data_IF_570390756511
#
_entry.id   IF_570390756511
#
_cell.length_a   1.000
_cell.length_b   1.000
_cell.length_c   1.000
_cell.angle_alpha   90.00
_cell.angle_beta   90.00
_cell.angle_gamma   90.00
#
_symmetry.space_group_name_H-M   'P 1'
#
loop_
_entity.id
_entity.type
_entity.pdbx_description
1 polymer ?
#
# COMPACT_ATOMS: atom_id res chain seq x y z
N UNK A 1 28.71 -15.95 -5.58
CA UNK A 1 28.85 -16.39 -6.60
C UNK A 1 27.24 -15.86 -7.49
N UNK A 2 27.08 -15.22 -8.22
CA UNK A 2 25.62 -14.99 -8.94
C UNK A 2 25.16 -16.49 -9.44
N UNK A 3 24.37 -16.77 -9.54
CA UNK A 3 23.39 -17.54 -10.34
C UNK A 3 22.02 -16.81 -10.47
N UNK A 4 22.04 -16.09 -12.03
CA UNK A 4 21.00 -15.61 -12.73
C UNK A 4 19.82 -16.62 -13.61
N UNK A 5 19.11 -16.56 -13.45
CA UNK A 5 17.87 -17.41 -13.57
C UNK A 5 17.58 -16.95 -15.19
N UNK A 6 18.07 -17.29 -16.18
CA UNK A 6 17.87 -16.72 -17.92
C UNK A 6 16.29 -17.58 -18.06
N UNK A 7 15.60 -17.49 -18.76
CA UNK A 7 14.82 -18.23 -19.38
C UNK A 7 15.22 -19.29 -21.02
N UNK A 8 13.70 -19.88 -20.76
CA UNK A 8 13.21 -20.63 -21.98
C UNK A 8 14.16 -21.61 -22.45
N UNK A 9 13.99 -23.26 -22.43
CA UNK A 9 13.76 -23.73 -23.49
C UNK A 9 13.32 -25.36 -22.65
N UNK A 10 12.16 -25.78 -23.59
CA UNK A 10 11.71 -27.09 -23.47
C UNK A 10 13.03 -27.83 -24.45
N UNK A 11 13.56 -28.93 -23.31
CA UNK A 11 14.14 -30.25 -24.24
C UNK A 11 15.05 -31.21 -22.47
N UNK A 12 13.76 -32.21 -22.58
CA UNK A 12 14.43 -33.60 -21.86
C UNK A 12 15.49 -33.74 -22.50
N UNK A 13 16.42 -34.21 -22.55
CA UNK A 13 17.33 -35.29 -22.99
C UNK A 13 17.56 -36.24 -21.92
N UNK A 14 17.38 -37.83 -21.64
CA UNK A 14 18.19 -38.63 -21.15
C UNK A 14 19.59 -39.35 -21.21
N UNK A 15 20.21 -39.11 -19.99
CA UNK A 15 21.42 -39.92 -19.93
C UNK A 15 22.04 -40.04 -18.88
N UNK A 16 21.97 -41.60 -18.56
CA UNK A 16 22.42 -41.84 -17.59
C UNK A 16 23.80 -41.37 -16.94
N UNK A 17 24.30 -41.03 -15.57
CA UNK A 17 24.84 -41.44 -14.74
C UNK A 17 24.36 -41.73 -13.31
N UNK A 18 24.30 -42.56 -12.44
CA UNK A 18 24.60 -43.16 -11.27
C UNK A 18 25.43 -42.24 -10.50
N UNK A 19 24.84 -41.49 -9.84
CA UNK A 19 25.32 -41.29 -7.95
C UNK A 19 24.64 -41.03 -6.97
N UNK A 20 24.82 -41.75 -6.25
CA UNK A 20 23.73 -42.44 -5.25
C UNK A 20 23.84 -40.38 -4.31
N UNK A 21 22.56 -40.19 -4.65
CA UNK A 21 22.26 -39.16 -3.70
C UNK A 21 20.69 -39.28 -3.03
N UNK A 22 20.94 -39.68 -1.54
CA UNK A 22 19.60 -39.75 -1.03
C UNK A 22 19.79 -38.16 -0.42
N UNK A 23 18.94 -37.43 -1.29
CA UNK A 23 18.65 -36.14 -0.94
C UNK A 23 17.42 -36.59 -0.37
N UNK A 24 17.15 -36.50 0.87
CA UNK A 24 15.73 -36.49 1.97
C UNK A 24 14.96 -35.40 0.91
N UNK A 25 13.83 -36.18 0.36
CA UNK A 25 12.50 -35.60 0.12
C UNK A 25 12.09 -35.25 1.35
N UNK A 26 12.26 -34.01 1.95
CA UNK A 26 11.47 -33.41 2.98
C UNK A 26 10.99 -32.24 1.90
N UNK A 27 9.88 -33.07 1.66
CA UNK A 27 8.55 -32.48 1.20
C UNK A 27 8.47 -31.01 1.64
N UNK A 28 8.48 -30.10 1.22
CA UNK A 28 8.11 -28.71 1.86
C UNK A 28 6.69 -28.60 2.66
N UNK A 29 6.58 -28.98 3.61
CA UNK A 29 5.60 -29.24 4.56
C UNK A 29 4.68 -28.44 4.91
N UNK A 30 5.35 -27.40 5.17
CA UNK A 30 4.54 -26.07 6.06
C UNK A 30 5.22 -24.56 5.08
N UNK A 31 4.56 -23.81 5.10
CA UNK A 31 4.93 -22.27 5.18
C UNK A 31 6.01 -21.79 6.22
N UNK A 32 7.31 -21.43 5.62
CA UNK A 32 8.16 -20.84 6.46
C UNK A 32 8.51 -19.95 7.14
N UNK A 33 7.12 -18.86 6.78
CA UNK A 33 7.36 -17.51 7.60
C UNK A 33 5.94 -16.87 6.82
N UNK A 34 4.76 -15.98 7.52
CA UNK A 34 4.25 -14.87 7.37
C UNK A 34 4.78 -13.71 7.64
N UNK A 35 5.17 -12.75 6.42
CA UNK A 35 5.54 -11.80 6.59
C UNK A 35 4.69 -10.50 6.89
N UNK A 36 5.40 -9.64 7.79
CA UNK A 36 5.84 -9.56 8.96
C UNK A 36 5.37 -10.72 9.64
N UNK A 37 6.07 -11.05 10.74
CA UNK A 37 5.83 -12.27 11.59
C UNK A 37 4.71 -11.72 12.63
N UNK A 38 3.95 -12.55 13.01
CA UNK A 38 2.51 -12.32 13.79
C UNK A 38 3.27 -12.21 15.18
N UNK A 39 2.78 -11.29 15.85
CA UNK A 39 2.94 -11.09 17.80
C UNK A 39 2.83 -13.00 18.54
N UNK A 40 1.30 -13.38 17.81
CA UNK A 40 1.88 -14.86 17.82
C UNK A 40 1.11 -15.76 17.12
N UNK A 41 2.23 -16.72 16.65
CA UNK A 41 1.33 -17.93 15.83
C UNK A 41 1.77 -18.78 16.12
N UNK A 42 0.58 -20.19 16.07
CA UNK A 42 1.01 -21.91 16.50
C UNK A 42 0.28 -22.69 15.25
N UNK A 43 1.21 -22.83 14.63
CA UNK A 43 0.53 -24.05 13.55
C UNK A 43 0.68 -25.55 13.86
N UNK A 44 -0.51 -26.29 13.66
CA UNK A 44 -0.30 -27.43 13.44
C UNK A 44 0.20 -28.34 11.86
N UNK A 45 0.26 -29.65 12.15
CA UNK A 45 0.55 -30.77 11.31
C UNK A 45 -0.67 -30.88 10.48
N UNK A 46 -1.88 -30.66 11.20
CA UNK A 46 -3.27 -30.99 10.26
C UNK A 46 -3.62 -29.56 8.88
N UNK A 47 -3.72 -30.35 7.84
CA UNK A 47 -4.04 -29.43 6.67
C UNK A 47 -5.30 -29.38 6.08
N UNK A 48 -5.41 -28.43 5.75
CA UNK A 48 -7.01 -28.21 4.44
C UNK A 48 -7.03 -27.62 3.51
N UNK A 49 -7.66 -28.66 2.33
CA UNK A 49 -7.66 -28.46 0.89
C UNK A 49 -8.64 -27.54 0.45
N UNK A 50 -8.10 -25.99 -0.02
CA UNK A 50 -8.56 -24.67 -0.73
C UNK A 50 -9.01 -25.14 -2.19
N UNK A 51 -10.53 -25.37 -2.45
CA UNK A 51 -11.04 -25.43 -3.64
C UNK A 51 -11.08 -24.26 -4.34
N UNK A 52 -10.59 -23.55 -5.08
CA UNK A 52 -11.05 -22.07 -5.97
C UNK A 52 -12.18 -21.39 -6.24
N UNK A 53 -13.01 -23.14 -6.47
CA UNK A 53 -14.40 -23.25 -7.75
C UNK A 53 -15.17 -22.96 -6.22
N UNK A 54 -14.96 -23.24 -4.84
CA UNK A 54 -16.15 -23.25 -3.74
C UNK A 54 -14.90 -22.45 -2.35
N UNK A 55 -14.46 -21.88 -2.44
CA UNK A 55 -13.61 -20.85 -1.81
C UNK A 55 -14.51 -19.54 -1.78
N UNK A 56 -15.29 -19.72 -0.84
CA UNK A 56 -16.08 -18.31 -0.40
C UNK A 56 -15.26 -17.20 0.87
N UNK A 57 -15.40 -16.27 0.77
CA UNK A 57 -14.85 -14.91 1.60
C UNK A 57 -16.58 -15.11 2.38
N UNK A 58 -16.89 -14.79 3.43
CA UNK A 58 -18.13 -14.24 3.87
C UNK A 58 -18.30 -13.54 5.34
N UNK A 59 -19.06 -13.00 5.60
CA UNK A 59 -20.06 -12.06 6.85
C UNK A 59 -20.32 -13.00 7.51
N UNK A 60 -19.57 -13.10 8.83
CA UNK A 60 -20.33 -13.56 10.35
C UNK A 60 -21.43 -12.55 10.71
N UNK A 61 -22.23 -13.27 10.96
CA UNK A 61 -23.70 -13.17 11.14
C UNK A 61 -23.86 -12.14 12.37
N UNK A 62 -22.89 -11.86 12.98
CA UNK A 62 -22.87 -10.74 14.49
C UNK A 62 -22.27 -9.86 14.17
N UNK A 63 -21.14 -9.69 12.83
CA UNK A 63 -20.27 -8.97 12.16
C UNK A 63 -20.68 -7.47 11.86
N UNK A 64 -20.25 -6.11 12.56
CA UNK A 64 -21.04 -5.05 12.45
C UNK A 64 -20.78 -4.50 10.83
N UNK A 65 -20.39 -5.50 10.20
CA UNK A 65 -20.23 -5.18 8.62
C UNK A 65 -20.70 -6.25 8.08
N UNK A 66 -21.41 -5.86 6.87
CA UNK A 66 -21.81 -7.04 5.79
C UNK A 66 -21.51 -6.56 4.27
N UNK A 67 -22.10 -6.98 3.41
CA UNK A 67 -22.03 -6.54 2.25
C UNK A 67 -22.50 -5.12 1.51
N UNK A 68 -21.50 -4.89 1.27
CA UNK A 68 -21.54 -3.23 0.94
C UNK A 68 -20.63 -2.44 1.42
N UNK A 69 -19.75 -3.11 2.36
CA UNK A 69 -18.81 -2.62 2.86
C UNK A 69 -17.49 -2.62 2.23
N UNK A 70 -17.16 -1.24 1.50
CA UNK A 70 -16.45 -1.19 0.14
C UNK A 70 -14.98 -1.23 0.68
N UNK A 71 -14.51 -1.30 1.93
CA UNK A 71 -12.92 -1.90 2.34
C UNK A 71 -13.08 -3.30 2.26
N UNK A 72 -13.88 -4.32 2.73
CA UNK A 72 -13.53 -5.76 2.74
C UNK A 72 -14.15 -6.39 2.01
N UNK A 73 -15.49 -5.74 1.31
CA UNK A 73 -15.82 -6.09 -0.75
C UNK A 73 -14.70 -6.12 -1.43
N UNK A 74 -14.21 -4.74 -1.29
CA UNK A 74 -12.58 -4.41 -2.15
C UNK A 74 -11.48 -5.55 -2.18
N UNK A 75 -11.46 -5.84 -0.73
CA UNK A 75 -10.44 -6.88 -0.36
C UNK A 75 -10.65 -7.87 -0.43
N UNK A 76 -11.79 -8.71 -0.25
CA UNK A 76 -12.44 -10.17 -0.63
C UNK A 76 -11.91 -10.35 -1.78
N UNK A 77 -12.28 -9.35 -3.13
CA UNK A 77 -11.98 -9.21 -4.78
C UNK A 77 -10.77 -9.16 -5.19
N UNK A 78 -10.21 -9.02 -4.01
CA UNK A 78 -8.48 -8.54 -4.30
C UNK A 78 -7.04 -9.70 -4.25
N UNK A 79 -7.93 -10.14 -3.14
CA UNK A 79 -7.19 -11.53 -2.20
C UNK A 79 -7.68 -12.73 -2.88
N UNK A 80 -8.53 -13.01 -3.59
CA UNK A 80 -9.13 -14.29 -4.45
C UNK A 80 -8.01 -14.51 -4.95
N UNK A 81 -7.58 -13.26 -6.20
CA UNK A 81 -5.97 -13.77 -7.42
C UNK A 81 -4.70 -14.13 -6.33
N UNK A 82 -4.63 -13.24 -5.11
CA UNK A 82 -3.78 -13.48 -4.48
C UNK A 82 -3.82 -14.70 -4.05
N UNK A 83 -4.56 -15.32 -3.72
CA UNK A 83 -4.73 -16.70 -3.14
C UNK A 83 -3.74 -17.75 -3.96
N UNK A 84 -4.90 -17.25 -4.90
CA UNK A 84 -5.20 -18.57 -5.80
C UNK A 84 -4.84 -17.66 -7.30
N UNK A 85 -3.13 -17.79 -7.05
CA UNK A 85 -2.51 -16.88 -8.72
C UNK A 85 -2.53 -17.57 -9.70
N UNK A 86 -2.47 -19.26 -9.75
CA UNK A 86 -3.03 -19.71 -10.98
C UNK A 86 -3.88 -20.17 -11.42
N UNK A 87 -4.73 -19.80 -11.08
CA UNK A 87 -6.21 -19.91 -10.73
C UNK A 87 -7.08 -19.32 -12.53
N UNK A 88 -7.23 -19.68 -13.66
CA UNK A 88 -7.65 -19.37 -14.39
C UNK A 88 -9.58 -20.04 -14.72
N UNK A 89 -10.21 -19.67 -14.52
CA UNK A 89 -11.77 -20.04 -14.54
C UNK A 89 -12.17 -20.86 -15.82
N UNK A 90 -10.84 -20.82 -16.91
CA UNK A 90 -11.17 -21.30 -18.09
C UNK A 90 -10.79 -22.73 -18.04
N UNK A 91 -10.20 -23.42 -17.24
CA UNK A 91 -9.71 -24.87 -16.93
C UNK A 91 -10.78 -25.93 -17.12
N UNK A 92 -11.01 -27.05 -17.77
CA UNK A 92 -11.73 -27.65 -18.05
C UNK A 92 -11.62 -28.91 -16.30
N UNK A 93 -13.17 -29.54 -15.99
CA UNK A 93 -13.44 -30.18 -14.57
C UNK A 93 -12.43 -30.98 -14.74
N UNK A 94 -11.31 -32.08 -13.52
CA UNK A 94 -11.18 -33.24 -13.88
C UNK A 94 -12.06 -33.49 -12.47
N UNK A 95 -13.03 -34.87 -12.81
CA UNK A 95 -13.63 -35.00 -11.78
C UNK A 95 -12.81 -35.79 -10.62
N UNK A 96 -13.10 -35.59 -9.92
CA UNK A 96 -12.83 -36.16 -8.17
C UNK A 96 -14.17 -35.38 -7.43
N UNK A 97 -15.30 -35.64 -7.49
CA UNK A 97 -16.44 -35.07 -6.42
C UNK A 97 -16.62 -36.47 -5.34
N UNK A 98 -16.16 -36.67 -4.24
CA UNK A 98 -16.20 -36.70 -3.04
C UNK A 98 -16.68 -35.76 -1.87
N UNK A 99 -17.51 -35.37 -1.86
CA UNK A 99 -17.71 -34.42 -0.63
C UNK A 99 -16.53 -33.57 0.29
N UNK A 100 -16.41 -32.71 -0.66
CA UNK A 100 -15.76 -31.34 -0.19
C UNK A 100 -16.51 -30.21 0.49
N UNK A 101 -16.09 -30.34 1.65
CA UNK A 101 -16.81 -28.96 2.10
C UNK A 101 -16.36 -27.63 1.56
N UNK A 102 -17.13 -26.53 1.23
CA UNK A 102 -16.23 -25.38 0.57
C UNK A 102 -15.25 -24.56 2.37
N UNK A 103 -14.18 -24.27 1.62
CA UNK A 103 -13.30 -23.90 3.12
C UNK A 103 -13.47 -22.25 3.07
N UNK A 104 -14.35 -22.09 3.81
CA UNK A 104 -15.01 -20.83 3.51
C UNK A 104 -13.81 -19.80 4.69
N UNK A 105 -13.37 -18.40 4.55
CA UNK A 105 -13.18 -17.02 5.46
C UNK A 105 -14.19 -16.65 6.22
N UNK A 106 -14.40 -16.57 7.18
CA UNK A 106 -15.91 -15.67 7.81
C UNK A 106 -15.20 -14.97 8.35
N UNK A 107 -15.25 -13.63 8.50
CA UNK A 107 -14.71 -12.52 8.74
C UNK A 107 -15.81 -11.48 9.49
N UNK A 108 -15.16 -10.91 10.81
CA UNK A 108 -16.52 -10.17 11.68
C UNK A 108 -15.53 -9.33 12.33
N UNK A 109 -16.20 -7.68 12.24
CA UNK A 109 -15.53 -6.83 12.60
C UNK A 109 -16.72 -6.13 14.03
N UNK A 110 -15.49 -5.87 14.86
CA UNK A 110 -16.63 -5.25 16.10
C UNK A 110 -16.65 -4.36 15.62
N UNK A 111 -16.34 -2.45 14.88
CA UNK A 111 -16.63 -1.64 14.41
C UNK A 111 -16.42 -1.34 12.93
N UNK A 112 -17.69 -0.85 12.24
CA UNK A 112 -17.50 -0.89 10.83
C UNK A 112 -16.53 -0.16 10.05
N UNK A 113 -16.44 1.00 10.39
CA UNK A 113 -15.38 1.96 9.86
C UNK A 113 -15.08 2.16 8.12
N UNK A 114 -16.31 1.73 7.75
CA UNK A 114 -16.05 0.91 6.00
C UNK A 114 -15.97 2.30 5.16
N UNK A 115 -16.28 3.14 5.24
CA UNK A 115 -16.76 4.30 4.76
C UNK A 115 -15.52 5.28 4.86
N UNK A 116 -15.17 5.36 6.29
CA UNK A 116 -14.11 6.26 7.15
C UNK A 116 -12.56 6.03 6.31
N UNK A 117 -11.52 7.18 6.51
CA UNK A 117 -10.54 7.16 6.57
C UNK A 117 -9.44 6.17 7.97
N UNK A 118 -8.75 5.50 7.66
CA UNK A 118 -7.65 5.27 8.18
C UNK A 118 -6.89 6.55 8.95
N UNK A 119 -6.50 6.42 10.44
CA UNK A 119 -6.23 7.56 11.52
C UNK A 119 -4.66 6.85 12.25
N UNK A 120 -4.58 7.94 13.35
CA UNK A 120 -3.01 7.52 14.19
C UNK A 120 -3.64 6.22 14.97
N UNK A 121 -5.14 6.16 15.26
CA UNK A 121 -5.66 5.92 16.50
C UNK A 121 -6.48 3.94 16.27
N UNK A 122 -6.46 4.14 14.92
CA UNK A 122 -7.52 3.27 13.67
C UNK A 122 -6.53 1.52 14.56
N UNK A 123 -7.16 0.35 15.29
CA UNK A 123 -7.04 -0.62 15.35
C UNK A 123 -6.45 -1.09 14.47
N UNK A 124 -5.40 -1.73 14.29
CA UNK A 124 -5.23 -3.06 13.09
C UNK A 124 -4.98 -4.32 13.94
N UNK A 125 -5.29 -4.52 15.11
CA UNK A 125 -5.36 -6.16 15.42
C UNK A 125 -6.49 -6.34 14.98
N UNK A 126 -5.87 -8.00 14.95
CA UNK A 126 -6.54 -8.89 14.49
C UNK A 126 -6.49 -10.32 15.45
N UNK A 127 -7.59 -11.48 15.46
CA UNK A 127 -7.07 -13.07 15.55
C UNK A 127 -7.92 -13.88 14.50
N UNK A 128 -6.88 -14.57 14.30
CA UNK A 128 -7.12 -15.59 12.65
C UNK A 128 -6.86 -17.03 13.31
N UNK A 129 -7.84 -17.82 13.38
CA UNK A 129 -7.53 -19.21 13.31
C UNK A 129 -8.34 -20.01 12.43
N UNK A 130 -7.44 -20.83 11.70
CA UNK A 130 -8.20 -21.55 10.72
C UNK A 130 -8.02 -23.19 11.42
N UNK A 131 -9.15 -23.84 11.20
CA UNK A 131 -9.45 -24.79 11.47
C UNK A 131 -10.44 -25.91 10.56
N UNK A 132 -10.41 -26.71 10.36
CA UNK A 132 -11.15 -28.00 9.46
C UNK A 132 -12.41 -27.54 8.42
N UNK A 133 -12.51 -27.50 7.14
CA UNK A 133 -13.54 -25.96 6.69
C UNK A 133 -13.73 -24.61 6.43
N UNK A 134 -13.27 -23.93 7.84
CA UNK A 134 -13.21 -22.45 7.67
C UNK A 134 -12.06 -21.71 8.92
N UNK A 135 -11.78 -20.49 7.85
CA UNK A 135 -10.87 -19.75 8.54
C UNK A 135 -11.93 -18.41 9.41
N UNK A 136 -11.43 -18.41 10.62
CA UNK A 136 -12.42 -17.28 11.08
C UNK A 136 -11.07 -16.31 11.71
N UNK A 137 -11.85 -15.06 10.68
CA UNK A 137 -10.82 -13.61 10.95
C UNK A 137 -11.63 -12.84 12.19
N UNK A 138 -11.40 -12.09 13.02
CA UNK A 138 -11.75 -11.28 13.97
C UNK A 138 -10.50 -10.24 14.46
N UNK A 139 -11.64 -8.68 14.14
CA UNK A 139 -10.81 -7.75 14.29
C UNK A 139 -11.58 -6.80 14.82
N UNK A 140 -11.12 -6.14 15.45
CA UNK A 140 -12.09 -4.80 16.10
C UNK A 140 -12.48 -3.68 15.42
N UNK A 141 -11.66 -3.34 14.07
CA UNK A 141 -12.01 -2.40 12.64
C UNK A 141 -12.09 -3.25 11.34
N UNK A 142 -12.03 -2.47 10.56
CA UNK A 142 -12.24 -3.31 8.87
C UNK A 142 -10.15 -3.22 8.52
N UNK A 143 -9.22 -2.40 9.53
CA UNK A 143 -8.49 -1.98 9.40
C UNK A 143 -7.17 -3.56 9.71
N UNK A 144 -7.80 -3.92 10.90
CA UNK A 144 -7.21 -5.20 11.83
C UNK A 144 -7.32 -5.95 10.37
N UNK A 145 -8.80 -6.63 10.11
CA UNK A 145 -9.76 -7.60 9.08
C UNK A 145 -9.16 -7.39 8.08
N UNK A 146 -8.02 -6.08 7.21
CA UNK A 146 -7.26 -6.42 6.03
C UNK A 146 -5.93 -6.83 6.32
N UNK A 147 -5.45 -6.83 7.66
CA UNK A 147 -4.02 -7.51 8.05
C UNK A 147 -3.87 -8.59 8.51
N UNK A 148 -5.46 -9.32 9.00
CA UNK A 148 -5.31 -10.33 8.95
C UNK A 148 -5.88 -11.49 7.73
N UNK A 149 -6.43 -10.26 6.06
CA UNK A 149 -6.47 -11.40 5.13
C UNK A 149 -5.47 -11.13 4.66
N UNK A 150 -3.94 -10.31 4.52
CA UNK A 150 -2.76 -10.36 4.36
C UNK A 150 -2.48 -11.45 4.46
N UNK A 151 -2.45 -11.47 6.18
CA UNK A 151 -1.65 -12.95 6.63
C UNK A 151 -2.25 -14.65 6.58
N UNK A 152 -3.56 -14.50 6.40
CA UNK A 152 -4.18 -16.09 5.42
C UNK A 152 -3.79 -16.12 4.16
N UNK A 153 -3.55 -14.99 3.13
CA UNK A 153 -3.03 -14.98 1.97
C UNK A 153 -1.75 -16.16 2.11
N UNK A 154 -1.06 -15.33 2.95
CA UNK A 154 0.54 -15.84 2.96
C UNK A 154 0.46 -17.24 3.55
N UNK A 155 -0.45 -17.45 4.21
CA UNK A 155 -0.82 -18.91 4.47
C UNK A 155 -1.38 -20.12 4.05
N UNK A 156 -1.41 -19.84 2.49
CA UNK A 156 -2.26 -20.76 1.69
C UNK A 156 -0.62 -21.08 0.65
N UNK A 157 -0.61 -22.21 0.39
CA UNK A 157 0.61 -22.97 -0.35
C UNK A 157 -0.22 -24.01 -1.19
N UNK A 158 0.67 -24.26 -2.11
CA UNK A 158 0.70 -25.51 -3.32
C UNK A 158 1.23 -26.67 -2.93
N UNK A 159 0.84 -27.84 -3.22
CA UNK A 159 1.97 -28.67 -3.37
C UNK A 159 2.35 -29.13 -4.67
N UNK A 160 2.98 -30.05 -5.42
CA UNK A 160 4.02 -30.14 -6.50
C UNK A 160 2.82 -30.95 -7.38
N UNK A 161 2.09 -30.67 -7.13
CA UNK A 161 0.55 -31.07 -8.31
C UNK A 161 -0.59 -29.68 -8.20
N UNK A 162 -0.09 -28.35 -7.91
CA UNK A 162 -0.89 -27.47 -7.81
C UNK A 162 -2.22 -27.39 -6.83
N UNK A 163 -2.43 -28.05 -5.87
CA UNK A 163 -3.52 -28.48 -4.91
C UNK A 163 -3.06 -27.21 -4.30
N UNK A 164 -4.27 -26.54 -3.65
CA UNK A 164 -4.29 -25.53 -2.84
C UNK A 164 -4.32 -26.19 -1.50
N UNK A 165 -3.47 -25.59 -0.43
CA UNK A 165 -3.56 -26.07 1.17
C UNK A 165 -3.39 -25.05 2.06
N UNK A 166 -3.56 -25.19 3.32
CA UNK A 166 -3.44 -24.34 4.25
C UNK A 166 -3.48 -25.30 5.96
N UNK A 167 -2.48 -25.11 6.91
CA UNK A 167 -2.02 -25.11 7.84
C UNK A 167 -3.47 -25.24 9.07
N UNK A 168 -3.69 -25.50 9.74
CA UNK A 168 -4.37 -25.66 11.16
C UNK A 168 -3.20 -24.49 12.02
N UNK A 169 -4.17 -23.36 12.09
CA UNK A 169 -3.05 -22.50 12.39
C UNK A 169 -3.70 -21.24 13.08
N UNK A 170 -3.59 -20.95 14.11
CA UNK A 170 -3.42 -19.64 14.98
C UNK A 170 -2.89 -18.61 15.61
N UNK A 171 -3.20 -17.02 15.27
CA UNK A 171 -2.62 -15.63 14.88
C UNK A 171 -3.84 -15.29 16.14
N UNK A 172 -2.66 -14.68 16.47
CA UNK A 172 -3.35 -13.09 17.42
C UNK A 172 -1.88 -11.91 17.10
N UNK A 173 -2.48 -11.05 16.06
CA UNK A 173 -1.60 -9.95 15.68
C UNK A 173 -1.88 -8.72 16.24
N UNK A 174 -1.19 -8.01 16.15
CA UNK A 174 -0.73 -6.48 16.26
C UNK A 174 0.37 -5.39 15.99
N UNK A 175 0.37 -4.51 15.65
CA UNK A 175 1.47 -3.79 15.02
C UNK A 175 2.15 -3.12 16.49
N UNK A 176 3.68 -3.42 16.71
CA UNK A 176 4.07 -2.56 17.66
C UNK A 176 4.34 -1.37 17.41
N UNK A 177 4.10 -0.32 16.28
CA UNK A 177 4.52 0.98 16.47
C UNK A 177 2.90 0.87 15.16
N UNK A 178 2.15 2.10 15.31
CA UNK A 178 1.05 2.58 14.80
C UNK A 178 1.38 3.36 13.55
N UNK A 179 2.73 4.20 13.76
CA UNK A 179 3.01 4.62 12.25
C UNK A 179 4.53 4.14 11.74
N UNK A 180 3.87 3.43 10.50
CA UNK A 180 4.60 2.50 9.33
C UNK A 180 4.74 3.28 8.22
N UNK A 181 5.50 4.16 8.05
CA UNK A 181 5.68 5.22 7.02
C UNK A 181 6.78 4.78 5.35
N UNK A 182 6.73 4.54 4.39
CA UNK A 182 7.35 4.87 3.45
C UNK A 182 6.97 6.46 2.86
N UNK A 183 8.02 7.10 2.58
CA UNK A 183 8.21 8.46 1.89
C UNK A 183 8.67 7.93 0.37
N UNK A 184 7.98 8.79 -0.27
CA UNK A 184 7.53 8.90 -1.99
C UNK A 184 7.98 10.30 -2.39
N UNK A 185 9.08 10.89 -2.86
CA UNK A 185 9.45 12.13 -3.47
C UNK A 185 9.28 11.94 -5.09
N UNK A 186 8.11 13.04 -5.22
CA UNK A 186 7.74 13.14 -6.33
C UNK A 186 7.97 14.30 -6.88
N UNK A 187 8.86 15.22 -6.57
CA UNK A 187 8.99 16.19 -7.38
C UNK A 187 10.48 16.36 -7.88
N UNK A 188 11.41 15.32 -6.99
CA UNK A 188 12.55 15.35 -8.14
C UNK A 188 12.53 14.36 -9.19
N UNK A 189 11.73 13.77 -9.12
CA UNK A 189 11.25 12.65 -10.78
C UNK A 189 9.97 12.72 -10.46
N UNK A 190 9.10 12.58 -11.97
CA UNK A 190 7.57 12.60 -11.68
C UNK A 190 7.60 11.23 -11.94
N UNK A 191 6.63 10.50 -10.96
CA UNK A 191 5.99 9.05 -10.71
C UNK A 191 4.78 9.14 -11.28
N UNK A 192 4.62 8.33 -12.50
CA UNK A 192 3.74 7.85 -13.35
C UNK A 192 2.49 7.36 -12.32
N UNK A 193 0.95 7.71 -11.80
CA UNK A 193 -0.08 7.49 -11.33
C UNK A 193 -0.22 5.70 -11.26
N UNK A 194 0.12 5.25 -11.90
CA UNK A 194 -0.11 3.79 -11.99
C UNK A 194 1.29 2.82 -10.95
N UNK A 195 2.38 3.85 -10.84
CA UNK A 195 3.67 3.52 -10.45
C UNK A 195 3.32 3.65 -8.73
N UNK A 196 2.63 4.44 -8.26
CA UNK A 196 2.09 4.79 -6.94
C UNK A 196 1.03 3.87 -6.19
N UNK A 197 0.36 3.37 -7.22
CA UNK A 197 -0.79 2.67 -6.43
C UNK A 197 -0.38 1.33 -6.47
N UNK A 198 0.72 0.91 -7.28
CA UNK A 198 1.49 -0.37 -6.84
C UNK A 198 2.29 -0.46 -6.24
N UNK A 199 2.98 1.16 -5.78
CA UNK A 199 3.68 1.13 -4.27
C UNK A 199 2.71 0.78 -3.05
N UNK A 200 1.49 1.27 -3.42
CA UNK A 200 0.55 1.34 -2.01
C UNK A 200 0.00 -0.31 -2.22
N UNK A 201 -0.28 -0.62 -3.02
CA UNK A 201 -0.80 -2.03 -3.52
C UNK A 201 1.20 -3.25 -2.52
N UNK A 202 2.12 -2.74 -3.00
CA UNK A 202 3.28 -2.93 -1.79
C UNK A 202 3.30 -3.01 -0.59
N UNK A 203 3.42 -2.03 -0.01
CA UNK A 203 2.84 -1.22 1.19
C UNK A 203 1.59 -2.15 2.03
N UNK A 204 0.45 -2.54 1.45
CA UNK A 204 -0.49 -3.60 2.20
C UNK A 204 0.28 -4.56 2.43
N UNK A 205 0.78 -5.31 1.62
CA UNK A 205 1.14 -6.52 1.35
C UNK A 205 2.24 -6.81 2.95
N UNK A 206 2.94 -5.61 2.89
CA UNK A 206 4.45 -4.96 3.68
C UNK A 206 3.63 -5.01 5.08
N UNK A 207 2.21 -4.75 5.23
CA UNK A 207 1.43 -4.02 6.28
C UNK A 207 1.70 -3.04 6.58
N UNK A 208 2.97 -2.09 5.99
CA UNK A 208 2.87 -0.66 5.79
C UNK A 208 1.37 0.42 5.98
N UNK A 209 1.00 1.35 6.34
CA UNK A 209 -0.28 2.47 6.28
C UNK A 209 -0.05 3.44 6.36
N UNK A 210 1.00 4.41 6.14
CA UNK A 210 1.26 5.82 5.90
C UNK A 210 2.38 5.80 4.87
N UNK A 211 1.69 6.10 3.75
CA UNK A 211 2.46 6.35 2.62
C UNK A 211 2.25 8.40 2.61
N UNK A 212 3.80 8.52 2.85
CA UNK A 212 3.80 10.13 3.33
C UNK A 212 4.11 10.26 2.21
N UNK A 213 3.77 11.63 0.97
CA UNK A 213 3.99 11.71 -0.34
C UNK A 213 4.58 13.13 0.12
N UNK A 214 5.71 13.34 -0.19
CA UNK A 214 6.43 14.50 -0.84
C UNK A 214 6.58 14.99 -2.10
N UNK A 215 5.44 15.80 -2.18
CA UNK A 215 4.78 15.74 -3.86
C UNK A 215 5.44 17.05 -4.22
N UNK A 216 6.04 18.11 -3.82
CA UNK A 216 6.94 18.90 -4.62
C UNK A 216 8.07 19.65 -3.88
N UNK A 217 8.65 20.32 -4.48
CA UNK A 217 10.72 20.41 -4.04
C UNK A 217 10.43 21.28 -4.70
N UNK A 218 12.04 21.67 -5.20
CA UNK A 218 12.89 22.54 -6.06
C UNK A 218 12.73 21.92 -7.36
N UNK A 219 12.70 20.58 -7.63
CA UNK A 219 12.94 20.70 -8.72
C UNK A 219 11.33 20.57 -9.71
N UNK A 220 10.27 20.36 -9.32
CA UNK A 220 9.38 20.43 -9.92
C UNK A 220 7.99 20.77 -9.17
N UNK A 221 6.87 21.57 -9.21
CA UNK A 221 5.74 21.53 -8.28
C UNK A 221 4.54 20.79 -9.38
N UNK A 222 4.92 19.15 -8.86
CA UNK A 222 3.42 18.29 -10.03
C UNK A 222 2.00 18.56 -9.47
N UNK A 223 1.62 18.81 -7.80
CA UNK A 223 0.33 18.89 -7.36
C UNK A 223 -0.52 20.02 -8.43
N UNK A 224 -1.81 19.44 -8.97
CA UNK A 224 -2.46 20.35 -9.42
C UNK A 224 -3.66 21.50 -8.63
N UNK A 225 -2.87 22.11 -8.11
CA UNK A 225 -3.89 23.24 -7.32
C UNK A 225 -4.76 23.90 -7.39
N UNK A 226 -6.16 23.69 -7.30
CA UNK A 226 -7.57 24.79 -7.31
C UNK A 226 -7.19 26.27 -7.44
N UNK A 227 -6.89 26.73 -5.92
CA UNK A 227 -6.46 27.79 -6.24
C UNK A 227 -5.62 28.42 -6.23
N UNK A 228 -4.58 27.98 -6.71
CA UNK A 228 -3.34 28.20 -7.47
C UNK A 228 -2.49 27.77 -8.84
N UNK A 229 -3.59 27.65 -9.97
CA UNK A 229 -3.67 26.88 -10.97
C UNK A 229 -1.76 26.78 -11.48
N UNK A 230 -1.44 28.10 -11.17
CA UNK A 230 -0.32 28.52 -12.20
C UNK A 230 0.67 28.07 -11.06
N UNK A 231 0.98 27.51 -10.33
CA UNK A 231 2.11 26.41 -9.35
C UNK A 231 2.26 25.38 -10.37
N UNK A 232 1.07 24.56 -10.48
CA UNK A 232 1.54 23.42 -11.71
C UNK A 232 1.69 23.70 -13.11
N UNK A 233 1.33 24.74 -13.38
CA UNK A 233 1.20 25.35 -14.89
C UNK A 233 2.76 25.16 -15.08
N UNK A 234 3.02 25.90 -14.68
CA UNK A 234 4.58 26.59 -14.98
C UNK A 234 5.63 25.83 -13.86
N UNK A 235 5.57 25.10 -12.65
CA UNK A 235 6.67 24.64 -11.93
C UNK A 235 6.93 22.93 -12.28
N UNK A 236 5.66 22.17 -12.75
CA UNK A 236 5.39 21.13 -12.98
C UNK A 236 6.74 20.94 -14.41
N UNK A 237 7.12 19.79 -14.48
CA UNK A 237 8.50 19.45 -15.35
C UNK A 237 7.49 19.20 -16.80
N UNK A 238 6.00 18.92 -17.32
CA UNK A 238 5.16 19.39 -17.89
C UNK A 238 3.73 20.03 -17.30
N UNK A 239 3.44 21.04 -17.89
CA UNK A 239 2.23 21.30 -17.41
C UNK A 239 0.60 19.88 -17.90
N UNK A 240 0.73 19.08 -18.25
CA UNK A 240 -0.05 18.93 -18.56
C UNK A 240 0.05 17.05 -18.75
N UNK A 241 1.53 16.62 -18.65
CA UNK A 241 1.50 15.00 -18.13
C UNK A 241 2.38 14.72 -17.03
N UNK A 242 3.00 15.53 -16.23
CA UNK A 242 4.15 15.46 -15.25
C UNK A 242 3.05 16.39 -14.36
N UNK A 243 1.45 16.15 -13.76
CA UNK A 243 0.97 16.95 -13.11
C UNK A 243 0.04 15.62 -12.23
N UNK A 244 -0.05 15.51 -10.77
CA UNK A 244 -1.02 14.99 -10.03
C UNK A 244 -2.54 16.45 -10.25
N UNK A 245 -3.42 16.10 -11.23
CA UNK A 245 -4.60 15.98 -10.56
C UNK A 245 -5.31 15.91 -9.66
N UNK A 246 -6.81 16.54 -9.68
CA UNK A 246 -7.58 16.74 -8.52
C UNK A 246 -8.03 15.27 -8.32
N UNK A 247 -8.23 14.57 -9.78
CA UNK A 247 -9.03 13.83 -9.65
C UNK A 247 -7.53 12.17 -9.15
N UNK A 248 -6.53 12.55 -10.04
CA UNK A 248 -5.38 11.79 -9.56
C UNK A 248 -5.09 11.64 -8.01
N UNK A 249 -5.08 12.60 -7.44
CA UNK A 249 -4.76 13.16 -6.43
C UNK A 249 -6.25 11.96 -5.49
N UNK A 250 -7.45 12.10 -5.46
CA UNK A 250 -8.63 11.48 -4.66
C UNK A 250 -8.35 10.25 -5.37
N UNK A 251 -7.51 9.72 -6.14
CA UNK A 251 -7.69 7.79 -6.76
C UNK A 251 -6.68 7.56 -5.96
N UNK A 252 -5.47 8.12 -5.65
CA UNK A 252 -4.54 7.64 -4.70
C UNK A 252 -5.14 7.45 -3.25
N UNK A 253 -5.63 8.43 -2.86
CA UNK A 253 -6.62 8.66 -1.65
C UNK A 253 -7.30 7.49 -1.44
N UNK A 254 -8.17 7.20 -2.45
CA UNK A 254 -9.21 6.55 -2.23
C UNK A 254 -8.37 4.86 -2.45
N UNK A 255 -7.66 4.94 -2.95
CA UNK A 255 -7.05 3.22 -3.33
C UNK A 255 -6.10 2.96 -2.32
N UNK A 256 -5.55 3.86 -1.51
CA UNK A 256 -4.92 3.70 -0.14
C UNK A 256 -5.91 3.76 0.93
N UNK A 257 -6.87 4.21 1.15
CA UNK A 257 -7.95 3.69 2.01
C UNK A 257 -8.38 2.14 2.04
N UNK A 258 -8.78 2.24 0.70
CA UNK A 258 -9.38 0.23 0.65
C UNK A 258 -8.24 -0.73 1.33
N UNK A 259 -6.83 0.04 1.50
CA UNK A 259 -5.72 -1.12 2.19
C UNK A 259 -5.60 -0.38 3.16
N UNK A 260 -6.14 0.26 4.41
CA UNK A 260 -5.68 0.84 5.30
C UNK A 260 -4.17 1.51 5.47
N UNK A 261 -4.35 2.14 4.39
CA UNK A 261 -2.78 3.31 4.12
C UNK A 261 -3.16 4.67 3.86
N UNK A 262 -3.20 5.62 5.19
CA UNK A 262 -2.94 6.96 4.87
C UNK A 262 -2.15 7.69 4.08
N UNK A 263 -2.49 8.18 3.49
CA UNK A 263 -2.17 9.85 2.87
C UNK A 263 -1.82 10.84 3.32
N UNK A 264 -0.45 10.71 4.01
CA UNK A 264 0.37 12.30 4.44
C UNK A 264 1.12 12.60 3.37
N UNK A 265 0.33 14.14 3.01
CA UNK A 265 0.66 14.68 2.44
C UNK A 265 2.16 16.47 2.66
N UNK A 266 3.19 16.09 2.31
CA UNK A 266 3.71 17.10 2.57
C UNK A 266 3.98 18.47 1.40
N UNK A 267 4.06 19.28 2.18
CA UNK A 267 4.46 20.50 1.22
C UNK A 267 5.48 21.73 1.98
N UNK A 268 6.49 21.26 1.86
CA UNK A 268 7.85 21.30 2.33
C UNK A 268 8.34 22.77 2.10
N UNK A 269 8.31 23.50 3.05
CA UNK A 269 8.80 25.29 3.53
C UNK A 269 9.63 25.22 4.50
N UNK A 270 10.31 26.22 4.73
CA UNK A 270 10.55 27.48 3.23
C UNK A 270 11.54 26.91 2.13
N UNK A 271 12.70 26.10 2.81
CA UNK A 271 13.53 25.73 1.83
C UNK A 271 12.40 24.90 1.02
N UNK A 272 13.23 24.16 -0.28
CA UNK A 272 12.65 23.12 -0.99
C UNK A 272 11.42 23.56 -1.92
N UNK A 273 11.96 25.05 -2.38
CA UNK A 273 11.24 25.88 -2.89
C UNK A 273 10.82 26.37 -4.64
N UNK A 274 12.00 26.07 -5.04
CA UNK A 274 11.96 26.59 -6.03
C UNK A 274 11.06 26.90 -7.16
N UNK A 275 10.59 25.84 -7.65
CA UNK A 275 9.53 25.10 -8.07
C UNK A 275 8.27 26.09 -7.74
N UNK A 276 7.94 26.30 -6.89
CA UNK A 276 6.61 27.29 -6.27
C UNK A 276 7.15 28.56 -7.04
N UNK A 277 7.78 29.38 -6.56
CA UNK A 277 8.25 31.04 -7.53
C UNK A 277 8.09 30.91 -8.42
N UNK A 278 8.15 29.90 -9.81
CA UNK A 278 7.53 30.09 -11.34
C UNK A 278 5.75 30.30 -11.32
N UNK A 279 5.36 29.85 -9.99
CA UNK A 279 3.85 29.67 -10.35
C UNK A 279 3.55 30.66 -8.96
N UNK A 280 4.02 31.69 -8.49
CA UNK A 280 3.57 32.45 -7.13
C UNK A 280 5.03 33.65 -7.79
N UNK A 281 4.39 34.69 -8.47
CA UNK A 281 5.71 35.38 -8.09
C UNK A 281 6.08 36.28 -6.60
N UNK A 282 6.93 36.88 -6.76
CA UNK A 282 6.71 37.63 -5.23
C UNK A 282 7.33 36.26 -3.61
N UNK A 283 6.75 35.33 -3.80
CA UNK A 283 7.05 33.99 -3.04
C UNK A 283 8.84 33.84 -2.56
N UNK A 284 9.60 34.07 -3.55
CA UNK A 284 10.72 33.82 -2.76
C UNK A 284 11.52 35.05 -2.59
N UNK A 285 12.39 34.34 -2.01
CA UNK A 285 13.67 35.67 -1.81
C UNK A 285 14.36 35.86 -2.80
N UNK A 286 14.71 37.02 -3.18
CA UNK A 286 15.66 37.49 -4.08
C UNK A 286 16.74 37.43 -4.01
N UNK A 287 18.08 37.05 -3.96
CA UNK A 287 19.23 36.92 -4.01
C UNK A 287 19.92 37.99 -4.08
N UNK A 288 21.06 38.13 -3.66
CA UNK A 288 21.90 39.68 -4.12
C UNK A 288 23.09 38.89 -4.14
N UNK A 289 24.41 39.76 -4.94
CA UNK A 289 25.92 39.49 -4.53
C UNK A 289 26.31 41.22 -4.66
N UNK A 290 26.36 41.57 -3.07
CA UNK A 290 26.64 42.77 -2.48
C UNK A 290 24.83 43.31 -2.93
N UNK A 291 25.13 44.21 -3.28
CA UNK A 291 24.04 45.40 -3.32
C UNK A 291 23.04 45.05 -4.77
N UNK A 292 23.65 43.81 -5.87
CA UNK A 292 22.76 44.11 -6.95
C UNK A 292 22.10 42.53 -6.42
N UNK A 293 20.87 42.42 -7.85
CA UNK A 293 20.04 40.96 -7.35
C UNK A 293 20.58 40.23 -8.20
N UNK A 294 21.06 38.83 -7.93
CA UNK A 294 21.92 37.70 -8.44
C UNK A 294 21.15 37.12 -9.65
N UNK A 295 19.92 37.52 -9.95
CA UNK A 295 18.62 36.71 -10.35
C UNK A 295 18.47 35.25 -10.22
N UNK A 296 18.75 34.76 -9.00
CA UNK A 296 18.19 33.73 -8.74
C UNK A 296 17.66 33.33 -7.15
N UNK A 297 16.81 32.75 -6.91
CA UNK A 297 15.73 32.89 -5.65
C UNK A 297 16.59 31.92 -4.59
N UNK A 298 15.98 31.83 -3.19
CA UNK A 298 16.33 31.59 -2.53
C UNK A 298 14.88 30.67 -1.84
N UNK A 299 14.86 30.58 -0.64
CA UNK A 299 13.66 29.84 0.37
C UNK A 299 12.59 30.95 0.30
N UNK A 300 11.22 30.68 0.57
CA UNK A 300 10.62 31.41 0.92
C UNK A 300 10.53 32.33 2.00
N UNK A 301 9.75 33.87 1.55
CA UNK A 301 10.39 34.67 1.98
C UNK A 301 9.29 35.34 2.95
N UNK A 302 9.82 34.77 4.17
CA UNK A 302 9.50 35.08 5.65
C UNK A 302 9.23 36.53 6.20
N UNK A 303 9.66 37.52 5.27
CA UNK A 303 9.02 39.31 6.00
C UNK A 303 8.47 39.83 5.30
N UNK A 304 7.77 38.72 4.26
CA UNK A 304 6.74 39.43 3.26
C UNK A 304 5.75 38.85 4.03
N UNK A 305 4.33 39.90 3.83
CA UNK A 305 3.17 39.23 4.82
C UNK A 305 2.55 38.61 3.77
N UNK A 306 2.54 38.51 2.27
CA UNK A 306 2.03 38.35 1.28
C UNK A 306 2.26 36.56 1.48
N UNK A 307 3.46 36.02 1.60
CA UNK A 307 3.78 34.54 1.85
C UNK A 307 2.75 33.72 2.69
N UNK A 308 2.37 34.41 3.85
CA UNK A 308 1.36 33.62 4.87
C UNK A 308 -0.23 33.72 4.45
N UNK A 309 -0.04 34.41 3.78
CA UNK A 309 -1.70 34.77 2.98
C UNK A 309 -1.77 33.66 1.96
N UNK A 310 -0.36 33.81 0.96
CA UNK A 310 -0.15 32.27 0.11
C UNK A 310 0.14 31.19 0.52
N UNK A 311 0.29 30.73 1.81
CA UNK A 311 0.82 29.63 2.44
C UNK A 311 -1.42 29.08 2.88
N UNK A 312 -1.37 30.28 4.21
CA UNK A 312 -2.81 30.22 4.53
C UNK A 312 -3.87 29.67 3.30
N UNK A 313 -3.76 30.15 2.31
CA UNK A 313 -4.66 29.54 1.51
C UNK A 313 -4.28 28.43 0.83
N UNK A 314 -2.77 28.15 0.34
CA UNK A 314 -2.91 26.64 -0.03
C UNK A 314 -3.07 25.79 1.58
N UNK A 315 -2.97 25.90 2.37
CA UNK A 315 -3.41 24.88 3.15
C UNK A 315 -4.57 24.44 3.55
N UNK A 316 -5.06 25.69 3.45
CA UNK A 316 -6.46 25.74 3.73
C UNK A 316 -6.97 24.36 2.60
N UNK A 317 -6.81 24.72 1.33
CA UNK A 317 -6.88 24.11 0.17
C UNK A 317 -6.27 22.40 0.61
N UNK A 318 -5.13 22.43 0.72
CA UNK A 318 -4.37 20.94 1.07
C UNK A 318 -5.31 20.51 2.45
N UNK A 319 -5.74 20.75 3.16
CA UNK A 319 -6.26 20.58 4.57
C UNK A 319 -8.14 19.94 3.53
N UNK A 320 -8.19 20.28 2.58
CA UNK A 320 -9.82 19.82 2.38
C UNK A 320 -9.72 18.41 1.03
N UNK A 321 -8.21 18.59 0.32
CA UNK A 321 -8.29 17.54 -0.03
C UNK A 321 -7.74 16.37 0.20
N UNK A 322 -6.83 16.72 1.36
CA UNK A 322 -6.29 15.17 1.74
C UNK A 322 -7.11 14.91 2.92
N UNK A 323 -7.38 14.39 3.70
CA UNK A 323 -8.30 13.72 4.56
C UNK A 323 -7.75 13.38 5.86
N UNK A 324 -6.13 13.03 5.68
CA UNK A 324 -5.26 12.56 7.04
C UNK A 324 -5.32 13.93 8.25
N UNK A 325 -5.25 13.44 8.96
CA UNK A 325 -5.23 14.32 10.81
C UNK A 325 -4.27 15.11 10.43
N UNK A 326 -3.01 14.79 9.62
CA UNK A 326 -1.61 15.13 10.04
C UNK A 326 -1.25 15.49 8.66
N UNK A 327 -0.34 17.29 8.06
CA UNK A 327 -0.21 17.38 7.04
C UNK A 327 1.70 17.49 7.16
N UNK A 328 2.69 16.94 6.77
CA UNK A 328 4.16 17.35 6.83
C UNK A 328 4.49 18.67 6.63
N UNK A 329 4.94 19.52 7.05
CA UNK A 329 5.58 21.09 6.53
C UNK A 329 6.86 21.22 5.76
N UNK A 330 8.00 19.58 6.28
CA UNK A 330 9.31 19.91 5.75
C UNK A 330 10.07 20.53 6.79
N UNK A 331 10.57 21.61 6.26
CA UNK A 331 11.37 22.30 7.09
C UNK A 331 13.14 21.91 7.61
N UNK A 332 13.82 21.29 6.12
CA UNK A 332 14.78 20.62 5.84
C UNK A 332 15.85 21.68 5.36
N UNK A 333 16.93 21.89 6.01
CA UNK A 333 18.10 21.97 4.63
C UNK A 333 17.76 23.31 4.28
N UNK A 334 17.63 24.87 5.29
CA UNK A 334 17.33 25.91 4.87
C UNK A 334 18.37 26.51 4.71
N UNK A 335 18.79 27.44 3.68
CA UNK A 335 19.83 27.88 3.07
C UNK A 335 19.88 29.28 3.49
N UNK A 336 21.17 30.10 4.13
CA UNK A 336 20.51 30.84 5.10
C UNK A 336 21.76 32.06 3.70
N UNK A 337 22.29 31.75 2.73
CA UNK A 337 23.16 32.79 1.86
C UNK A 337 22.76 33.55 1.08
N UNK A 338 21.36 32.82 1.31
CA UNK A 338 20.23 34.02 0.19
C UNK A 338 19.61 34.79 1.02
#
# INVERSE_FOLDING_TARGET
>A
MEEKCISNSRRCYKQWFGFMVLIMSSCVSYVDAVWPMPQMISSSMARYTLNPREFLFQYSSGSSVQSGCSVLDSAFKRYFPLIFTDYSAARPRQHDEWFRFPFTVVVHVDRAECEDYPDADSSESYKLSVRSGQAALRAETVWGALRGLESFSQLVYQDDFGEYFVNETEIEDFPRFQFRGILLDTSRHYLPLHAILKTLDAMSYNKFNVFHWHIVDDPSFPYQSSTFPDLSSKGAFHPSTHVYTQIDVKRVIAHARLRGIRVLAEFDSPGHTQSWGEGQPGLLTPCYKGTVPSGTFGPVNPANFSSYQFMSRLFKEVTSVFPDSYIHLGGDEVDFTC
#
